data_IF_248283981787
#
_entry.id   IF_248283981787
#
_cell.length_a   1.000
_cell.length_b   1.000
_cell.length_c   1.000
_cell.angle_alpha   90.00
_cell.angle_beta   90.00
_cell.angle_gamma   90.00
#
_symmetry.space_group_name_H-M   'P 1'
#
loop_
_entity.id
_entity.type
_entity.pdbx_description
1 polymer ?
#
# COMPACT_ATOMS: atom_id res chain seq x y z
N UNK A 1 1.69 -8.91 -11.77
CA UNK A 1 2.71 -8.29 -10.21
C UNK A 1 1.53 -8.36 -9.31
N UNK A 2 2.18 -8.21 -8.11
CA UNK A 2 1.52 -8.64 -6.65
C UNK A 2 1.76 -6.95 -6.32
N UNK A 3 1.09 -6.61 -5.00
CA UNK A 3 0.84 -5.04 -4.27
C UNK A 3 0.40 -6.42 -2.97
N UNK A 4 1.52 -6.42 -1.79
CA UNK A 4 1.37 -6.67 -0.42
C UNK A 4 1.65 -5.59 0.41
N UNK A 5 1.32 -5.76 1.45
CA UNK A 5 1.82 -5.22 2.95
C UNK A 5 1.51 -5.80 3.85
N UNK A 6 2.32 -5.70 4.82
CA UNK A 6 2.98 -5.96 6.06
C UNK A 6 2.38 -5.25 7.24
N UNK A 7 2.57 -5.31 8.51
CA UNK A 7 2.24 -4.54 9.94
C UNK A 7 3.77 -5.06 10.53
N UNK A 8 4.43 -3.98 10.98
CA UNK A 8 5.89 -3.83 11.67
C UNK A 8 5.66 -2.85 12.63
N UNK A 9 4.74 -3.78 13.82
CA UNK A 9 4.29 -2.51 14.68
C UNK A 9 5.02 -2.65 15.98
N UNK A 10 5.59 -1.53 16.53
CA UNK A 10 6.30 -1.33 17.94
C UNK A 10 4.85 -1.49 19.29
N UNK A 11 3.73 -1.20 18.88
CA UNK A 11 2.38 -1.15 19.66
C UNK A 11 1.57 -2.08 19.31
N UNK A 12 1.40 -2.53 20.39
CA UNK A 12 0.11 -3.54 20.21
C UNK A 12 -1.30 -3.06 19.63
N UNK A 13 -1.18 -2.05 20.09
CA UNK A 13 -2.78 -1.25 20.00
C UNK A 13 -2.72 -0.92 18.17
N UNK A 14 -1.47 -0.61 17.81
CA UNK A 14 -1.74 -0.40 16.39
C UNK A 14 -1.54 -1.73 16.01
N UNK A 15 -1.08 -2.54 15.81
CA UNK A 15 -0.99 -3.76 15.53
C UNK A 15 -2.06 -4.46 14.88
N UNK A 16 -3.45 -4.37 16.67
CA UNK A 16 -4.68 -4.61 16.70
C UNK A 16 -5.51 -3.89 15.91
N UNK A 17 -5.19 -2.84 15.38
CA UNK A 17 -6.13 -1.57 14.19
C UNK A 17 -6.03 -2.34 13.49
N UNK A 18 -4.56 -2.84 12.90
CA UNK A 18 -4.63 -2.68 11.34
C UNK A 18 -5.25 -3.99 11.11
N UNK A 19 -4.95 -5.42 11.79
CA UNK A 19 -5.71 -6.54 12.16
C UNK A 19 -6.88 -6.12 11.64
N UNK A 20 -8.00 -5.22 12.20
CA UNK A 20 -9.03 -5.10 12.70
C UNK A 20 -9.58 -4.60 10.32
N UNK A 21 -8.44 -3.51 10.10
CA UNK A 21 -8.53 -2.83 8.63
C UNK A 21 -8.11 -3.55 7.75
N UNK A 22 -7.40 -5.01 7.68
CA UNK A 22 -6.88 -5.89 6.28
C UNK A 22 -7.67 -6.06 5.52
N UNK A 23 -8.79 -6.69 6.04
CA UNK A 23 -9.59 -7.49 5.26
C UNK A 23 -10.08 -6.63 4.20
N UNK A 24 -10.51 -4.72 4.80
CA UNK A 24 -11.19 -3.78 3.75
C UNK A 24 -10.46 -3.79 2.69
N UNK A 25 -8.91 -3.96 2.65
CA UNK A 25 -8.09 -4.23 1.32
C UNK A 25 -7.78 -5.11 0.71
N UNK A 26 -8.89 -6.08 0.96
CA UNK A 26 -8.67 -7.37 -0.18
C UNK A 26 -9.58 -6.98 -1.48
N UNK A 27 -10.27 -5.94 -1.54
CA UNK A 27 -10.97 -5.82 -2.96
C UNK A 27 -9.69 -5.03 -3.93
N UNK A 28 -9.01 -4.15 -3.03
CA UNK A 28 -7.72 -3.65 -3.91
C UNK A 28 -6.58 -4.20 -4.31
N UNK A 29 -6.38 -5.39 -3.55
CA UNK A 29 -5.00 -6.22 -3.88
C UNK A 29 -5.11 -7.09 -4.93
N UNK A 30 -6.42 -7.75 -4.41
CA UNK A 30 -7.29 -8.81 -5.49
C UNK A 30 -7.32 -8.37 -7.15
N UNK A 31 -7.45 -6.72 -7.21
CA UNK A 31 -7.74 -6.20 -8.19
C UNK A 31 -6.51 -5.65 -8.77
N UNK A 32 -5.73 -5.71 -8.34
CA UNK A 32 -3.95 -5.27 -8.50
C UNK A 32 -3.36 -6.90 -9.13
N UNK A 33 -3.79 -7.55 -8.51
CA UNK A 33 -3.00 -8.87 -9.15
C UNK A 33 -3.73 -9.02 -10.92
N UNK A 34 -4.81 -8.57 -11.07
CA UNK A 34 -5.50 -8.80 -12.28
C UNK A 34 -5.02 -7.78 -13.46
N UNK A 35 -4.32 -6.84 -13.02
CA UNK A 35 -4.01 -5.78 -13.93
C UNK A 35 -3.07 -6.33 -14.80
N UNK A 36 -3.53 -6.23 -16.32
CA UNK A 36 -2.64 -6.67 -17.33
C UNK A 36 -1.58 -5.05 -17.44
N UNK A 37 -0.23 -5.52 -16.67
CA UNK A 37 0.88 -4.74 -17.65
C UNK A 37 0.92 -4.66 -18.83
N UNK A 38 1.35 -3.55 -19.61
CA UNK A 38 2.44 -3.49 -20.60
C UNK A 38 3.79 -3.70 -20.71
N UNK A 39 4.59 -3.65 -19.73
CA UNK A 39 5.69 -3.01 -19.04
C UNK A 39 6.10 -3.41 -17.94
N UNK A 40 5.88 -4.92 -17.15
CA UNK A 40 6.01 -5.02 -16.05
C UNK A 40 7.60 -5.29 -15.90
N UNK A 41 7.63 -4.48 -14.35
CA UNK A 41 9.30 -4.16 -14.43
C UNK A 41 9.38 -5.06 -12.46
N UNK A 42 8.96 -5.65 -12.10
CA UNK A 42 8.74 -6.39 -10.85
C UNK A 42 7.53 -7.28 -10.82
N UNK A 43 7.95 -8.34 -9.52
CA UNK A 43 6.71 -9.59 -9.40
C UNK A 43 5.98 -9.03 -8.34
N UNK A 44 6.37 -8.27 -7.62
CA UNK A 44 5.52 -7.32 -6.47
C UNK A 44 6.31 -5.93 -6.27
N UNK A 45 5.06 -5.22 -5.51
CA UNK A 45 5.16 -4.42 -4.39
C UNK A 45 5.33 -5.23 -2.98
N UNK A 46 6.17 -4.48 -2.14
CA UNK A 46 6.13 -5.05 -0.82
C UNK A 46 5.98 -3.75 0.29
N UNK A 47 5.23 -3.70 1.00
CA UNK A 47 4.81 -2.22 1.75
C UNK A 47 5.24 -2.24 3.50
N UNK A 48 5.78 -2.24 3.72
CA UNK A 48 6.20 -2.23 5.78
C UNK A 48 5.35 -1.26 5.79
N UNK A 49 5.01 -1.25 6.88
CA UNK A 49 3.93 -0.30 7.66
C UNK A 49 4.14 -0.38 9.15
N UNK A 50 4.85 0.99 10.09
CA UNK A 50 5.44 0.80 10.94
C UNK A 50 4.53 2.20 11.59
N UNK A 51 4.55 1.82 12.89
CA UNK A 51 4.14 2.93 14.38
C UNK A 51 5.34 3.77 14.66
N UNK A 52 7.00 3.09 14.66
CA UNK A 52 7.73 3.71 15.25
C UNK A 52 8.57 4.84 14.79
N UNK A 53 7.84 4.74 13.20
CA UNK A 53 8.39 5.80 12.42
C UNK A 53 7.02 7.07 12.02
N UNK A 54 7.64 7.95 11.66
CA UNK A 54 6.56 9.12 12.01
C UNK A 54 5.80 9.42 10.57
N UNK A 55 4.14 9.63 10.34
CA UNK A 55 3.44 9.23 9.19
C UNK A 55 4.68 10.15 7.94
N UNK A 56 5.23 11.27 7.91
CA UNK A 56 5.88 11.52 6.73
C UNK A 56 7.53 10.62 6.72
N UNK A 57 7.36 9.72 7.27
CA UNK A 57 8.64 8.60 6.90
C UNK A 57 8.32 7.50 5.55
N UNK A 58 8.58 7.74 4.32
CA UNK A 58 8.60 7.10 3.22
C UNK A 58 9.69 6.43 2.90
N UNK A 59 10.43 5.19 2.55
CA UNK A 59 11.56 4.87 2.31
C UNK A 59 11.58 4.07 1.30
N UNK A 60 12.36 3.83 0.15
CA UNK A 60 12.25 2.39 -1.03
C UNK A 60 13.46 1.69 0.06
N UNK A 61 13.49 0.72 0.06
CA UNK A 61 14.10 -0.37 0.74
C UNK A 61 15.16 -1.30 -0.55
N UNK A 62 16.18 -0.92 -0.40
CA UNK A 62 17.04 -1.84 -1.66
C UNK A 62 16.87 -3.49 -1.42
N UNK A 63 16.12 -4.23 -2.50
CA UNK A 63 16.04 -5.88 -2.12
C UNK A 63 16.47 -6.13 -3.56
N UNK A 64 17.05 -7.85 -3.02
CA UNK A 64 17.34 -8.52 -3.95
C UNK A 64 16.42 -8.61 -5.17
N UNK A 65 16.74 -9.20 -6.46
CA UNK A 65 16.29 -9.26 -7.93
C UNK A 65 14.68 -9.41 -7.79
N UNK A 66 13.98 -8.61 -8.20
CA UNK A 66 12.75 -9.15 -8.67
C UNK A 66 11.32 -8.44 -7.93
N UNK A 67 11.58 -7.93 -6.57
CA UNK A 67 11.01 -7.09 -6.03
C UNK A 67 11.35 -5.30 -5.23
N UNK A 68 9.70 -4.58 -5.60
CA UNK A 68 10.48 -3.07 -5.11
C UNK A 68 9.48 -2.95 -3.87
N UNK A 69 10.18 -2.47 -3.02
CA UNK A 69 9.92 -2.93 -1.25
C UNK A 69 9.97 -1.32 -0.90
N UNK A 70 8.86 -1.10 -0.04
CA UNK A 70 8.72 0.40 0.52
C UNK A 70 8.46 0.16 2.08
N UNK A 71 9.36 1.16 3.25
CA UNK A 71 8.87 1.28 4.42
C UNK A 71 8.22 2.75 4.59
N UNK A 72 7.24 2.64 5.45
CA UNK A 72 6.27 3.80 5.68
C UNK A 72 5.92 3.92 7.20
N UNK A 73 6.11 5.48 7.79
CA UNK A 73 5.00 5.47 8.84
C UNK A 73 3.86 5.56 9.19
N UNK A 74 2.96 5.10 9.99
CA UNK A 74 1.79 5.59 10.08
C UNK A 74 1.73 5.31 11.71
N UNK A 75 0.35 6.11 11.86
CA UNK A 75 -0.08 6.24 13.15
C UNK A 75 -1.21 6.41 13.30
N UNK A 76 -1.97 5.60 14.68
CA UNK A 76 -2.99 5.89 15.32
C UNK A 76 -3.70 6.76 15.26
N UNK A 77 -4.03 7.95 15.04
CA UNK A 77 -4.80 9.44 15.42
C UNK A 77 -5.97 9.37 15.33
N UNK A 78 -6.83 9.29 14.60
CA UNK A 78 -8.59 9.14 14.76
C UNK A 78 -9.30 7.79 14.39
N UNK A 79 -8.36 6.33 14.65
CA UNK A 79 -8.94 5.20 14.47
C UNK A 79 -8.72 4.46 13.41
N UNK A 80 -9.83 3.64 13.63
CA UNK A 80 -9.62 2.66 11.91
C UNK A 80 -10.27 3.32 10.51
N UNK A 81 -11.40 4.61 10.35
CA UNK A 81 -11.80 4.70 9.32
C UNK A 81 -9.69 5.78 8.85
N UNK A 82 -9.41 6.85 9.37
CA UNK A 82 -8.47 7.67 9.34
C UNK A 82 -7.00 6.59 8.96
N UNK A 83 -7.02 5.74 9.71
CA UNK A 83 -5.95 4.44 9.51
C UNK A 83 -6.63 3.83 7.98
N UNK A 84 -7.49 3.59 7.49
CA UNK A 84 -7.61 2.99 6.29
C UNK A 84 -7.82 3.74 5.29
N UNK A 85 -7.84 5.24 5.56
CA UNK A 85 -7.13 6.33 4.59
C UNK A 85 -5.69 6.40 4.79
N UNK A 86 -5.06 6.70 5.50
CA UNK A 86 -3.50 6.73 5.53
C UNK A 86 -2.83 5.34 4.71
N UNK A 87 -3.62 4.56 5.52
CA UNK A 87 -2.88 2.87 4.62
C UNK A 87 -3.20 2.93 3.10
N UNK A 88 -4.37 3.31 2.58
CA UNK A 88 -4.92 3.44 1.01
C UNK A 88 -3.93 4.10 0.68
N UNK A 89 -3.51 5.45 1.15
CA UNK A 89 -2.41 6.46 0.65
C UNK A 89 -0.89 6.33 0.55
N UNK A 90 -0.68 5.61 1.52
CA UNK A 90 0.75 4.75 1.62
C UNK A 90 0.75 3.79 0.29
N UNK A 91 -0.10 2.45 0.38
CA UNK A 91 -0.35 1.91 -0.99
C UNK A 91 0.02 2.38 -2.16
N UNK A 92 -0.97 3.15 -2.66
CA UNK A 92 -0.77 4.48 -3.81
C UNK A 92 0.58 4.98 -3.85
N UNK A 93 1.46 5.50 -2.68
CA UNK A 93 2.13 6.17 -3.35
C UNK A 93 3.31 5.65 -3.32
N UNK A 94 3.42 4.36 -2.78
CA UNK A 94 4.20 3.28 -3.29
C UNK A 94 4.18 2.60 -5.01
N UNK A 95 2.81 2.56 -5.41
CA UNK A 95 2.70 2.03 -6.58
C UNK A 95 3.28 3.72 -7.11
N UNK A 96 3.10 4.29 -6.82
CA UNK A 96 3.82 5.54 -7.65
C UNK A 96 4.99 5.59 -8.22
N UNK A 97 5.90 5.46 -7.19
CA UNK A 97 7.22 5.25 -6.36
C UNK A 97 7.73 4.09 -7.33
N UNK A 98 7.27 3.26 -7.29
CA UNK A 98 7.59 2.02 -7.90
C UNK A 98 7.48 2.25 -9.99
N UNK A 99 8.92 2.46 -10.20
CA UNK A 99 9.85 2.43 -11.76
C UNK A 99 8.80 1.98 -12.80
N UNK A 100 7.43 2.35 -13.02
CA UNK A 100 6.13 1.90 -13.92
C UNK A 100 6.64 2.64 -15.76
N UNK A 101 6.75 2.15 -16.53
CA UNK A 101 6.42 2.85 -17.67
C UNK A 101 5.00 3.97 -17.78
N UNK A 102 4.75 4.96 -18.14
CA UNK A 102 3.57 5.79 -17.75
C UNK A 102 2.41 5.09 -18.07
N UNK A 103 2.07 4.77 -19.52
CA UNK A 103 0.48 3.80 -19.16
C UNK A 103 0.65 2.98 -18.06
N UNK A 104 1.45 1.98 -17.67
CA UNK A 104 1.19 1.30 -16.51
C UNK A 104 0.50 2.04 -15.53
N UNK A 105 1.62 3.40 -15.04
CA UNK A 105 1.35 4.31 -13.75
C UNK A 105 -0.07 4.60 -14.44
N UNK A 106 -0.52 5.03 -15.36
CA UNK A 106 -1.88 5.50 -15.45
C UNK A 106 -3.08 4.58 -15.20
N UNK A 107 -2.59 2.80 -15.66
CA UNK A 107 -3.53 2.08 -15.27
C UNK A 107 -3.90 1.95 -14.11
N UNK A 108 -2.65 1.83 -13.37
CA UNK A 108 -3.05 1.73 -11.50
C UNK A 108 -3.44 3.09 -10.92
N UNK A 109 -3.10 4.37 -11.42
CA UNK A 109 -3.83 5.60 -10.31
C UNK A 109 -5.32 5.00 -10.65
N UNK A 110 -5.61 4.70 -11.87
CA UNK A 110 -6.94 4.64 -12.51
C UNK A 110 -8.17 3.80 -11.52
N UNK A 111 -6.77 2.46 -11.49
CA UNK A 111 -7.34 1.14 -10.14
C UNK A 111 -7.82 2.08 -8.85
N UNK A 112 -6.79 2.34 -8.32
CA UNK A 112 -6.74 3.13 -7.14
C UNK A 112 -7.49 4.35 -6.73
N UNK A 113 -7.85 5.06 -7.92
CA UNK A 113 -9.12 6.13 -8.32
C UNK A 113 -10.47 5.29 -8.19
N UNK A 114 -10.64 3.91 -8.90
CA UNK A 114 -11.29 3.82 -8.72
C UNK A 114 -12.25 2.75 -7.65
N UNK A 115 -11.23 2.17 -6.64
CA UNK A 115 -11.21 1.22 -5.48
C UNK A 115 -11.67 2.16 -4.36
N UNK A 116 -10.89 3.31 -4.14
CA UNK A 116 -10.88 4.12 -3.05
C UNK A 116 -12.29 4.10 -2.39
N UNK A 117 -13.62 4.09 -2.77
CA UNK A 117 -14.74 3.73 -2.52
C UNK A 117 -15.04 2.93 -1.52
N UNK A 118 -14.70 1.59 -2.11
CA UNK A 118 -14.67 0.56 -1.58
C UNK A 118 -13.83 0.16 -0.34
N UNK A 119 -12.80 0.66 -0.31
CA UNK A 119 -11.73 0.69 0.74
C UNK A 119 -12.11 1.68 1.37
N UNK A 120 -12.26 2.86 1.53
CA UNK A 120 -11.86 4.01 2.60
C UNK A 120 -13.28 4.41 2.86
N UNK A 121 -14.33 3.96 2.33
CA UNK A 121 -15.70 4.54 1.98
C UNK A 121 -15.87 5.89 1.73
N UNK A 122 -16.80 5.78 1.81
CA UNK A 122 -17.75 7.79 1.58
C UNK A 122 -17.43 8.79 2.13
#
# INVERSE_FOLDING_TARGET
MQLSFSTIARHRTFSRAMDRIDTRFQPLLDAFQTVKLEYPVHEAILVGITDDKPPQFFEEIETSDGFFQVFAGCSLRGGDQELVADVFEILRNATRLCPFAAPDHETLEALFKRLRPAVVGT
#
